data_IF_214159753574
#
_entry.id   IF_214159753574
#
_cell.length_a   1.000
_cell.length_b   1.000
_cell.length_c   1.000
_cell.angle_alpha   90.00
_cell.angle_beta   90.00
_cell.angle_gamma   90.00
#
_symmetry.space_group_name_H-M   'P 1'
#
loop_
_entity.id
_entity.type
_entity.pdbx_description
1 polymer ?
#
# COMPACT_ATOMS: atom_id res chain seq x y z
N UNK A 1 4.52 14.42 -13.57
CA UNK A 1 4.61 13.60 -12.62
C UNK A 1 3.67 13.15 -12.72
N UNK A 2 2.48 13.45 -12.58
CA UNK A 2 0.99 12.55 -12.43
C UNK A 2 0.67 11.94 -13.46
N UNK A 3 0.68 12.37 -15.07
CA UNK A 3 0.62 12.05 -16.57
C UNK A 3 1.40 10.34 -16.45
N UNK A 4 2.54 10.28 -15.70
CA UNK A 4 3.81 9.68 -15.77
C UNK A 4 3.52 8.49 -15.13
N UNK A 5 3.20 8.77 -13.31
CA UNK A 5 2.47 7.67 -12.77
C UNK A 5 1.21 7.20 -12.92
N UNK A 6 0.02 8.11 -13.69
CA UNK A 6 -0.78 7.58 -14.37
C UNK A 6 -0.90 6.57 -15.89
N UNK A 7 0.07 6.77 -16.42
CA UNK A 7 0.27 6.43 -17.72
C UNK A 7 1.31 5.17 -16.88
N UNK A 8 1.79 4.91 -15.71
CA UNK A 8 2.63 3.99 -15.90
C UNK A 8 1.82 2.96 -15.06
N UNK A 9 0.46 3.21 -14.39
CA UNK A 9 0.09 2.20 -13.50
C UNK A 9 -0.92 1.92 -14.71
N UNK A 10 -1.87 2.24 -15.40
CA UNK A 10 -2.48 2.13 -16.96
C UNK A 10 -1.70 0.74 -17.15
N UNK A 11 -0.24 1.23 -17.28
CA UNK A 11 0.74 0.53 -18.55
C UNK A 11 1.00 -1.40 -17.76
N UNK A 12 1.28 -0.57 -16.33
CA UNK A 12 1.32 -2.22 -15.65
C UNK A 12 0.14 -2.99 -15.65
N UNK A 13 -1.30 -2.10 -15.52
CA UNK A 13 -2.06 -3.10 -15.66
C UNK A 13 -2.42 -3.86 -16.86
N UNK A 14 -2.40 -3.37 -18.12
CA UNK A 14 -2.59 -3.64 -19.32
C UNK A 14 -1.72 -5.08 -19.76
N UNK A 15 -0.39 -4.92 -19.27
CA UNK A 15 0.51 -5.71 -19.61
C UNK A 15 0.08 -7.24 -18.45
N UNK A 16 0.49 -8.07 -19.67
CA UNK A 16 -0.02 -9.49 -19.51
C UNK A 16 0.92 -9.92 -17.99
N UNK A 17 0.71 -10.94 -17.26
CA UNK A 17 1.67 -11.89 -15.94
C UNK A 17 2.51 -12.59 -17.15
N UNK A 18 3.80 -12.40 -16.60
CA UNK A 18 4.53 -13.36 -17.20
C UNK A 18 4.71 -14.67 -16.89
N UNK A 19 4.84 -15.47 -17.52
CA UNK A 19 5.10 -17.12 -17.44
C UNK A 19 6.26 -17.69 -16.77
N UNK A 20 7.50 -16.60 -16.85
CA UNK A 20 8.89 -17.06 -16.35
C UNK A 20 9.76 -15.70 -15.89
N UNK A 21 10.15 -15.04 -14.85
CA UNK A 21 11.36 -14.22 -14.81
C UNK A 21 10.48 -12.71 -14.75
N UNK A 22 11.73 -12.03 -14.64
CA UNK A 22 11.67 -10.28 -14.58
C UNK A 22 11.37 -9.73 -15.95
N UNK A 23 9.85 -9.86 -16.27
CA UNK A 23 9.06 -9.32 -17.20
C UNK A 23 8.98 -7.62 -17.31
N UNK A 24 8.89 -7.38 -18.37
CA UNK A 24 8.17 -5.61 -18.47
C UNK A 24 7.66 -4.92 -17.45
N UNK A 25 6.15 -5.99 -16.83
CA UNK A 25 5.17 -5.66 -15.93
C UNK A 25 6.54 -4.59 -14.80
N UNK A 26 7.32 -6.21 -14.29
CA UNK A 26 8.32 -5.44 -13.22
C UNK A 26 9.19 -4.02 -13.29
N UNK A 27 9.72 -3.84 -14.57
CA UNK A 27 9.85 -2.24 -15.20
C UNK A 27 8.78 -0.97 -14.95
N UNK A 28 7.57 -1.48 -15.49
CA UNK A 28 7.25 -0.53 -15.73
C UNK A 28 6.36 -0.31 -14.19
N UNK A 29 6.42 -1.33 -12.97
CA UNK A 29 5.75 -1.25 -11.74
C UNK A 29 7.01 -0.40 -11.14
N UNK A 30 7.90 -0.49 -11.37
CA UNK A 30 9.58 0.42 -10.99
C UNK A 30 9.51 1.49 -11.67
N UNK A 31 9.29 1.74 -12.53
CA UNK A 31 8.67 3.20 -12.92
C UNK A 31 7.58 3.43 -12.35
N UNK A 32 6.64 3.19 -12.33
CA UNK A 32 5.87 3.86 -11.04
C UNK A 32 5.73 4.25 -9.91
N UNK A 33 6.90 3.21 -9.38
CA UNK A 33 7.29 3.27 -7.92
C UNK A 33 8.30 4.73 -8.10
N UNK A 34 9.03 4.75 -8.91
CA UNK A 34 9.89 5.77 -9.17
C UNK A 34 9.14 6.92 -9.39
N UNK A 35 8.02 7.26 -10.05
CA UNK A 35 7.46 8.52 -10.48
C UNK A 35 6.75 8.72 -9.24
N UNK A 36 5.87 7.88 -8.10
CA UNK A 36 5.18 8.10 -7.06
C UNK A 36 6.47 9.12 -6.23
N UNK A 37 7.68 8.41 -6.31
CA UNK A 37 8.58 8.96 -5.63
C UNK A 37 9.37 10.24 -5.83
N UNK A 38 8.77 10.55 -7.36
CA UNK A 38 8.87 12.16 -7.82
C UNK A 38 8.61 12.84 -7.14
N UNK A 39 7.20 12.79 -7.11
CA UNK A 39 6.04 13.31 -6.46
C UNK A 39 6.19 13.79 -4.83
N UNK A 40 6.95 13.26 -4.37
CA UNK A 40 7.56 13.46 -2.91
C UNK A 40 8.37 14.44 -2.70
N UNK A 41 8.99 14.31 -3.90
CA UNK A 41 10.24 15.48 -4.55
C UNK A 41 10.20 16.82 -3.91
N UNK A 42 9.05 17.52 -4.16
CA UNK A 42 9.12 18.75 -3.32
C UNK A 42 9.02 18.82 -1.80
N UNK A 43 8.79 18.23 -1.07
CA UNK A 43 8.56 18.06 0.29
C UNK A 43 9.92 17.75 0.71
N UNK A 44 10.78 17.05 -0.01
CA UNK A 44 12.45 17.06 0.64
C UNK A 44 13.25 18.72 0.68
N UNK A 45 11.94 19.22 -0.21
CA UNK A 45 12.78 20.98 0.11
C UNK A 45 12.32 21.45 1.45
N UNK A 46 10.85 21.42 1.33
CA UNK A 46 10.12 22.08 2.48
C UNK A 46 10.38 21.80 3.90
N UNK A 47 10.43 20.29 3.97
CA UNK A 47 10.70 19.88 5.19
C UNK A 47 12.15 19.76 6.06
N UNK A 48 13.19 19.54 4.41
CA UNK A 48 14.16 19.10 5.15
C UNK A 48 15.11 17.97 4.63
N UNK A 49 16.20 17.91 4.23
CA UNK A 49 16.97 16.21 3.94
C UNK A 49 16.73 14.81 4.65
N UNK A 50 17.45 15.92 6.20
CA UNK A 50 17.56 15.23 7.11
C UNK A 50 16.73 14.65 7.60
N UNK A 51 15.67 15.27 8.12
CA UNK A 51 14.52 14.44 8.84
C UNK A 51 13.63 13.47 8.07
N UNK A 52 13.68 13.62 6.52
CA UNK A 52 12.97 12.99 5.60
C UNK A 52 13.69 11.27 5.57
N UNK A 53 14.80 11.52 5.56
CA UNK A 53 15.20 10.10 5.57
C UNK A 53 15.53 9.56 6.62
N UNK A 54 15.48 10.20 8.21
CA UNK A 54 14.80 9.35 8.99
C UNK A 54 13.51 8.82 9.40
N UNK A 55 12.55 9.60 9.04
CA UNK A 55 11.28 9.20 8.74
C UNK A 55 10.90 8.22 7.59
N UNK A 56 11.76 7.91 7.01
CA UNK A 56 11.88 7.17 6.01
C UNK A 56 12.59 5.65 6.60
N UNK A 57 13.50 6.03 7.58
CA UNK A 57 14.21 4.72 7.73
C UNK A 57 13.15 4.05 8.78
N UNK A 58 12.43 5.11 9.92
CA UNK A 58 11.50 4.72 10.97
C UNK A 58 9.94 3.85 9.85
N UNK A 59 9.69 4.43 8.59
CA UNK A 59 8.64 4.10 8.08
C UNK A 59 9.26 2.73 7.70
N UNK A 60 10.13 2.63 7.18
CA UNK A 60 10.88 1.30 6.99
C UNK A 60 11.02 -0.03 7.42
N UNK A 61 11.34 0.58 8.75
CA UNK A 61 11.10 -0.57 10.08
C UNK A 61 10.02 -0.91 10.57
N UNK A 62 9.22 0.17 10.82
CA UNK A 62 7.86 -0.10 11.66
C UNK A 62 6.95 -1.10 10.33
N UNK A 63 7.24 -0.78 8.74
CA UNK A 63 6.67 -2.10 7.86
C UNK A 63 7.00 -3.05 7.77
N UNK A 64 8.45 -3.16 7.86
CA UNK A 64 9.08 -4.49 7.82
C UNK A 64 8.70 -5.30 9.30
N UNK A 65 8.93 -5.00 10.23
CA UNK A 65 8.44 -5.58 11.53
C UNK A 65 6.81 -5.33 12.03
N UNK A 66 6.24 -5.16 11.24
CA UNK A 66 4.78 -5.55 11.41
C UNK A 66 4.36 -6.75 10.33
N UNK A 67 4.56 -6.42 8.92
CA UNK A 67 4.55 -7.20 7.92
C UNK A 67 5.16 -9.04 8.62
N UNK A 68 6.23 -8.74 9.16
CA UNK A 68 6.82 -10.00 9.74
C UNK A 68 6.11 -10.74 10.80
N UNK A 69 5.26 -9.52 11.78
CA UNK A 69 4.73 -9.79 12.80
C UNK A 69 3.28 -10.49 12.22
N UNK A 70 2.95 -9.57 11.35
CA UNK A 70 1.69 -10.59 10.42
C UNK A 70 1.80 -11.45 10.27
N UNK A 71 2.58 -12.16 8.96
CA UNK A 71 2.92 -13.05 8.46
C UNK A 71 3.23 -14.83 9.68
N UNK A 72 3.19 -14.20 10.65
CA UNK A 72 3.47 -15.08 12.41
C UNK A 72 1.87 -15.21 12.83
N UNK A 73 0.95 -14.75 12.67
CA UNK A 73 -0.12 -14.60 13.72
C UNK A 73 -1.12 -15.50 12.96
N UNK A 74 -1.60 -16.00 13.55
CA UNK A 74 -3.23 -16.77 13.05
C UNK A 74 -4.01 -16.30 12.76
N UNK A 75 -4.81 -16.39 11.60
CA UNK A 75 -5.16 -14.75 10.71
C UNK A 75 -6.60 -14.84 10.54
N UNK A 76 -7.85 -15.23 11.43
CA UNK A 76 -8.61 -14.78 10.93
C UNK A 76 -10.03 -13.48 11.94
N UNK A 77 -8.93 -12.71 12.97
CA UNK A 77 -9.48 -11.95 13.12
C UNK A 77 -8.89 -10.18 12.69
N UNK A 78 -8.09 -10.46 12.46
CA UNK A 78 -7.86 -8.98 11.27
C UNK A 78 -8.98 -8.83 10.08
N UNK A 79 -9.32 -9.83 9.60
CA UNK A 79 -10.14 -9.76 8.41
C UNK A 79 -11.43 -8.88 9.04
N UNK A 80 -11.99 -9.23 9.93
CA UNK A 80 -13.80 -8.46 10.56
C UNK A 80 -13.10 -7.17 10.77
N UNK A 81 -11.44 -6.67 11.15
CA UNK A 81 -11.35 -5.28 11.52
C UNK A 81 -11.06 -4.26 10.33
N UNK A 82 -11.14 -4.79 8.71
CA UNK A 82 -11.02 -3.66 7.87
C UNK A 82 -12.49 -2.99 7.73
N UNK A 83 -13.37 -3.14 8.10
CA UNK A 83 -14.73 -2.06 8.32
C UNK A 83 -14.29 -1.00 9.25
N UNK A 84 -13.83 -1.56 10.39
CA UNK A 84 -13.16 -0.15 11.17
C UNK A 84 -11.98 0.64 10.86
N UNK A 85 -10.93 0.14 10.45
CA UNK A 85 -9.96 0.78 10.23
C UNK A 85 -10.41 1.54 8.82
N UNK A 86 -11.40 1.00 7.59
CA UNK A 86 -11.52 2.19 6.73
C UNK A 86 -12.43 3.37 7.11
N UNK A 87 -13.06 3.45 8.27
CA UNK A 87 -13.68 4.23 8.88
C UNK A 87 -12.63 5.63 9.63
N UNK A 88 -11.68 4.38 10.21
CA UNK A 88 -10.32 5.25 10.84
C UNK A 88 -9.95 5.69 9.76
N UNK A 89 -9.52 5.54 8.49
CA UNK A 89 -8.51 6.22 7.06
C UNK A 89 -9.67 7.49 6.76
N UNK A 90 -10.85 6.83 6.77
CA UNK A 90 -11.54 8.24 6.50
C UNK A 90 -11.88 9.28 7.15
N UNK A 91 -11.21 9.23 8.67
CA UNK A 91 -11.55 10.16 9.50
C UNK A 91 -10.15 11.05 9.62
N UNK A 92 -9.15 10.32 9.44
CA UNK A 92 -7.66 10.65 8.76
C UNK A 92 -7.65 11.45 7.56
N UNK A 93 -8.17 10.55 6.44
CA UNK A 93 -8.09 11.73 5.35
C UNK A 93 -8.97 12.90 5.29
N UNK A 94 -10.59 13.00 5.95
CA UNK A 94 -10.94 13.99 6.54
C UNK A 94 -9.94 15.32 7.51
N UNK A 95 -9.31 15.06 7.93
CA UNK A 95 -8.36 15.44 9.10
C UNK A 95 -7.30 16.17 8.42
N UNK A 96 -7.11 15.26 6.95
CA UNK A 96 -5.77 15.92 6.30
C UNK A 96 -6.23 16.94 4.88
N UNK A 97 -7.55 16.75 4.70
CA UNK A 97 -7.83 17.91 3.94
C UNK A 97 -8.25 19.36 4.56
N UNK A 98 -9.09 18.67 5.97
CA UNK A 98 -9.56 20.09 6.73
C UNK A 98 -7.82 20.70 6.99
N UNK A 99 -7.07 20.17 7.11
CA UNK A 99 -5.80 20.45 7.65
C UNK A 99 -5.07 21.67 6.07
N UNK A 100 -5.48 21.53 5.34
CA UNK A 100 -5.34 22.44 3.84
C UNK A 100 -6.54 23.60 3.67
N UNK A 101 -7.47 23.50 4.65
CA UNK A 101 -8.62 24.72 4.41
C UNK A 101 -8.18 25.57 5.78
N UNK A 102 -7.28 25.26 6.71
CA UNK A 102 -7.49 25.99 8.09
C UNK A 102 -5.85 26.47 8.08
N UNK A 103 -6.20 27.44 8.52
CA UNK A 103 -4.44 28.32 8.74
C UNK A 103 -3.94 27.68 10.02
N UNK A 104 -2.31 26.57 9.21
CA UNK A 104 -1.39 26.02 10.35
C UNK A 104 -1.27 26.99 12.18
N UNK A 105 -2.15 28.39 11.76
CA UNK A 105 -1.54 28.91 13.56
C UNK A 105 -2.80 28.61 14.25
N UNK A 106 -3.64 27.96 13.70
CA UNK A 106 -4.95 27.88 14.27
C UNK A 106 -4.61 26.71 15.21
N UNK A 107 -5.31 27.00 16.66
CA UNK A 107 -5.25 25.75 18.02
C UNK A 107 -6.25 24.29 17.14
N UNK A 108 -7.19 24.62 16.20
CA UNK A 108 -7.68 23.15 15.04
C UNK A 108 -6.97 22.84 14.40
N UNK A 109 -6.11 23.90 13.30
CA UNK A 109 -5.09 23.52 12.59
C UNK A 109 -4.05 22.95 12.88
N UNK A 110 -3.58 22.40 14.36
CA UNK A 110 -2.64 21.81 15.02
C UNK A 110 -2.72 20.33 15.87
N UNK A 111 -4.39 20.60 15.69
CA UNK A 111 -5.20 19.22 16.18
C UNK A 111 -5.31 18.38 15.44
N UNK A 112 -5.75 19.05 14.21
CA UNK A 112 -5.82 18.06 12.82
C UNK A 112 -4.76 17.53 12.47
N UNK A 113 -3.59 18.43 12.22
CA UNK A 113 -2.26 17.95 11.98
C UNK A 113 -1.39 16.88 13.11
N UNK A 114 -1.86 17.29 13.92
CA UNK A 114 -1.79 15.77 15.21
C UNK A 114 -2.63 14.86 15.09
N UNK A 115 -3.77 14.78 14.79
CA UNK A 115 -4.83 13.77 14.51
C UNK A 115 -3.98 13.17 12.91
N UNK A 116 -4.00 13.83 12.29
CA UNK A 116 -3.30 13.23 10.60
C UNK A 116 -1.86 12.52 10.93
N UNK A 117 -0.98 12.82 11.50
CA UNK A 117 0.30 12.17 11.67
C UNK A 117 -0.17 11.40 12.57
N UNK A 118 -0.17 11.25 13.86
CA UNK A 118 -0.06 10.33 14.94
C UNK A 118 -1.29 8.97 15.10
N UNK A 119 -2.74 9.79 14.46
CA UNK A 119 -4.20 8.69 13.79
C UNK A 119 -3.40 7.94 12.39
N UNK A 120 -3.35 8.60 11.74
CA UNK A 120 -3.10 8.21 10.39
C UNK A 120 -1.52 7.12 10.56
N UNK A 121 -0.36 7.59 11.24
CA UNK A 121 0.23 6.46 11.67
C UNK A 121 -0.15 5.07 12.55
N UNK A 122 -1.42 5.19 13.01
CA UNK A 122 -2.18 4.22 13.49
C UNK A 122 -2.67 3.53 13.04
N UNK A 123 -3.35 3.82 12.38
CA UNK A 123 -4.55 3.62 10.91
C UNK A 123 -3.73 2.67 10.16
N UNK A 124 -2.56 3.15 9.58
CA UNK A 124 -2.07 2.65 8.49
C UNK A 124 -1.37 1.40 8.99
N UNK A 125 -0.49 1.29 10.25
CA UNK A 125 -0.27 0.36 10.57
C UNK A 125 -0.78 -0.89 10.68
N UNK A 126 -2.19 -0.51 11.30
CA UNK A 126 -3.37 -1.69 11.31
C UNK A 126 -3.60 -1.89 9.72
N UNK A 127 -3.84 -0.77 9.24
CA UNK A 127 -3.82 -1.69 7.52
C UNK A 127 -2.78 -2.45 6.96
N UNK A 128 -2.03 -1.85 7.86
CA UNK A 128 -0.52 -3.03 6.78
C UNK A 128 -0.94 -4.66 7.08
N UNK A 129 -1.37 -4.72 8.91
CA UNK A 129 -1.64 -5.70 8.78
C UNK A 129 -2.70 -6.54 8.34
N UNK A 130 -4.37 -5.97 7.93
CA UNK A 130 -4.89 -6.46 7.46
C UNK A 130 -4.49 -6.55 5.94
N UNK A 131 -3.57 -5.66 5.05
CA UNK A 131 -3.43 -6.19 3.65
C UNK A 131 -2.59 -7.61 3.70
N UNK A 132 -1.43 -7.56 4.67
CA UNK A 132 -0.52 -8.54 5.18
C UNK A 132 -1.03 -10.06 4.84
N UNK A 133 -2.42 -9.63 5.52
CA UNK A 133 -3.31 -11.11 5.91
C UNK A 133 -4.03 -11.19 4.79
N UNK A 134 -4.97 -10.23 4.08
CA UNK A 134 -5.44 -10.79 2.85
C UNK A 134 -4.43 -10.97 1.48
N UNK A 135 -3.50 -10.78 1.59
CA UNK A 135 -2.69 -11.25 0.84
C UNK A 135 -2.30 -13.03 0.98
N UNK A 136 -1.98 -13.26 2.16
CA UNK A 136 -1.63 -14.17 2.55
C UNK A 136 -3.11 -15.63 2.43
N UNK A 137 -4.32 -14.79 2.76
CA UNK A 137 -5.43 -15.26 2.61
C UNK A 137 -6.19 -15.96 1.03
N UNK A 138 -5.66 -14.47 0.62
CA UNK A 138 -5.67 -14.65 -1.54
C UNK A 138 -4.80 -15.66 -1.84
N UNK A 139 -3.83 -15.98 -1.68
CA UNK A 139 -2.49 -17.18 -1.51
C UNK A 139 -3.27 -18.37 -0.96
N UNK A 140 -3.75 -18.46 -0.06
CA UNK A 140 -4.77 -19.70 0.04
C UNK A 140 -5.53 -20.03 -0.45
N UNK A 141 -6.50 -19.07 -0.73
CA UNK A 141 -7.53 -19.33 -1.18
C UNK A 141 -7.87 -19.58 -3.09
N UNK A 142 -6.36 -19.25 -3.08
CA UNK A 142 -5.64 -19.46 -4.83
C UNK A 142 -6.32 -21.05 -5.19
N UNK A 143 -7.37 -21.70 -6.34
CA UNK A 143 -7.10 -22.95 -6.91
C UNK A 143 -5.92 -23.57 -7.08
N UNK A 144 -5.25 -24.58 -5.95
CA UNK A 144 -4.57 -25.50 -6.90
C UNK A 144 -5.30 -25.98 -8.29
N UNK A 145 -4.20 -25.88 -9.28
CA UNK A 145 -4.54 -26.70 -10.51
C UNK A 145 -4.86 -27.73 -10.23
N UNK A 146 -6.14 -27.91 -10.52
CA UNK A 146 -6.46 -30.28 -10.91
C UNK A 146 -6.24 -30.11 -12.55
N UNK A 147 -5.74 -31.12 -12.49
CA UNK A 147 -5.71 -31.77 -14.37
C UNK A 147 -6.62 -32.22 -15.26
N UNK A 148 -8.06 -32.61 -14.16
CA UNK A 148 -8.73 -32.74 -15.58
C UNK A 148 -10.15 -31.83 -14.99
N UNK A 149 -9.66 -30.60 -15.39
CA UNK A 149 -10.93 -30.20 -15.61
C UNK A 149 -11.36 -29.50 -16.75
N UNK A 150 -12.01 -30.56 -18.20
CA UNK A 150 -11.96 -29.87 -19.72
C UNK A 150 -12.40 -29.18 -19.74
N UNK A 151 -13.21 -28.36 -19.18
CA UNK A 151 -14.88 -27.27 -19.50
C UNK A 151 -14.24 -25.54 -18.48
N UNK A 152 -13.13 -25.60 -17.53
CA UNK A 152 -13.01 -24.29 -16.96
C UNK A 152 -12.01 -23.64 -17.78
N UNK A 153 -12.48 -22.39 -18.72
CA UNK A 153 -12.34 -21.43 -18.89
C UNK A 153 -11.09 -21.09 -17.87
N UNK A 154 -9.79 -21.17 -19.07
CA UNK A 154 -8.32 -20.71 -18.34
C UNK A 154 -8.08 -19.59 -17.61
N UNK A 155 -8.07 -20.76 -16.34
CA UNK A 155 -7.55 -19.30 -14.97
C UNK A 155 -6.33 -19.06 -16.07
N UNK A 156 -5.78 -17.57 -15.82
CA UNK A 156 -4.95 -16.61 -15.51
C UNK A 156 -4.04 -17.44 -14.58
N UNK A 157 -2.76 -17.71 -15.17
CA UNK A 157 -1.73 -17.95 -14.41
C UNK A 157 -1.21 -16.54 -13.60
N UNK A 158 -1.61 -16.21 -12.28
CA UNK A 158 -2.01 -15.56 -11.15
C UNK A 158 -0.21 -15.78 -10.55
N UNK A 159 0.26 -16.64 -10.09
CA UNK A 159 1.07 -17.38 -9.72
C UNK A 159 2.25 -18.30 -10.13
N UNK A 160 3.58 -17.50 -9.61
CA UNK A 160 4.87 -18.02 -10.43
C UNK A 160 5.30 -19.02 -9.97
N UNK A 161 5.14 -19.65 -8.63
CA UNK A 161 5.64 -20.03 -7.40
C UNK A 161 4.80 -21.46 -7.93
N UNK A 162 3.69 -21.57 -8.17
CA UNK A 162 2.69 -23.04 -8.62
C UNK A 162 2.97 -23.08 -9.44
N UNK A 163 3.96 -24.06 -10.22
CA UNK A 163 3.88 -24.36 -11.68
C UNK A 163 3.02 -25.72 -12.11
#
# INVERSE_FOLDING_TARGET
>A
MLVCTIGAQLACRALPYPSNGISVKHAVWALYSASLGATLAPLLVVAGSAVFIQASIYTGAIVTGLSVAAASAPSDKFLSWGGPLSIGLGVVFASSLGSIFLSPASRLGFGLHSLALYGGLAVFSGLLLYDTQAVIRRAEQHPQYYPYDHMAIQPRHFDPINK
#
